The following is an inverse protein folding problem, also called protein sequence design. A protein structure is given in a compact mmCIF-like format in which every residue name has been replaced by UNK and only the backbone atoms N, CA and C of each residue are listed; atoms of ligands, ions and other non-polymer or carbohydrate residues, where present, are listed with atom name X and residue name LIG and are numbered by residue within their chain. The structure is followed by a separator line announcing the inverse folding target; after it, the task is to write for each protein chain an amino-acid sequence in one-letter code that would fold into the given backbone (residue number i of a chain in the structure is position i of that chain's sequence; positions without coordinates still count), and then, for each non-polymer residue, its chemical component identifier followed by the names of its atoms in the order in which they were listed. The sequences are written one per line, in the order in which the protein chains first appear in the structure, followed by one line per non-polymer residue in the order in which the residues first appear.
data_IF_378955390341
#
_entry.id   IF_378955390341
#
_cell.length_a   1.000
_cell.length_b   1.000
_cell.length_c   1.000
_cell.angle_alpha   90.00
_cell.angle_beta   90.00
_cell.angle_gamma   90.00
#
_symmetry.space_group_name_H-M   'P 1'
#
loop_
_entity.id
_entity.type
_entity.pdbx_description
1 polymer ?
#
# COMPACT_ATOMS: atom_id res chain seq x y z
N UNK A 1 -1.05 14.64 15.24
CA UNK A 1 -0.93 14.46 14.02
C UNK A 1 -0.70 13.12 13.83
N UNK A 2 -2.12 12.40 13.64
CA UNK A 2 -1.87 11.07 13.18
C UNK A 2 -0.65 10.47 11.58
N UNK A 3 -0.17 10.09 11.92
CA UNK A 3 1.24 9.62 10.60
C UNK A 3 0.42 8.50 9.85
N UNK A 4 -0.42 8.76 9.38
CA UNK A 4 -1.03 7.78 8.31
C UNK A 4 -0.25 6.58 7.57
N UNK A 5 -0.18 5.71 7.36
CA UNK A 5 0.57 4.35 6.37
C UNK A 5 -0.01 4.44 5.55
N UNK A 6 0.93 4.14 4.39
CA UNK A 6 0.41 4.22 2.61
C UNK A 6 1.38 3.28 2.00
N UNK A 7 0.36 2.17 1.87
CA UNK A 7 1.13 1.05 1.43
C UNK A 7 1.00 1.11 -0.38
N UNK A 8 2.03 1.00 -1.15
CA UNK A 8 2.26 0.68 -2.53
C UNK A 8 2.75 -0.86 -2.85
N UNK A 9 1.54 -1.52 -3.33
CA UNK A 9 1.32 -2.80 -3.41
C UNK A 9 0.98 -3.55 -5.14
N UNK A 10 1.78 -4.40 -5.70
CA UNK A 10 1.72 -4.68 -6.96
C UNK A 10 2.40 -5.98 -7.18
N UNK A 11 1.78 -7.02 -7.71
CA UNK A 11 2.44 -7.84 -8.72
C UNK A 11 3.64 -7.98 -9.45
N UNK A 12 4.11 -6.49 -9.74
CA UNK A 12 5.45 -6.84 -10.50
C UNK A 12 5.83 -5.38 -9.42
N UNK A 13 6.46 -4.41 -10.20
CA UNK A 13 7.41 -3.68 -9.16
C UNK A 13 7.35 -2.41 -8.15
N UNK A 14 5.94 -2.31 -8.44
CA UNK A 14 5.19 -1.34 -7.83
C UNK A 14 5.34 0.28 -8.07
N UNK A 15 6.44 -0.08 -9.10
CA UNK A 15 6.86 1.57 -9.27
C UNK A 15 5.60 2.51 -10.10
N UNK A 16 4.58 1.60 -10.53
CA UNK A 16 3.44 2.82 -10.83
C UNK A 16 2.60 3.14 -10.44
N UNK A 17 2.59 2.17 -9.12
CA UNK A 17 1.94 1.84 -7.37
C UNK A 17 2.23 3.49 -6.93
N UNK A 18 3.52 3.81 -6.90
CA UNK A 18 4.64 4.80 -6.58
C UNK A 18 4.02 5.85 -7.33
N UNK A 19 4.39 6.07 -8.41
CA UNK A 19 4.42 7.20 -9.35
C UNK A 19 2.90 7.81 -9.18
N UNK A 20 1.72 6.96 -9.56
CA UNK A 20 0.38 7.43 -8.85
C UNK A 20 0.03 7.83 -7.86
N UNK A 21 0.32 6.98 -7.01
CA UNK A 21 0.33 7.30 -5.17
C UNK A 21 0.77 8.79 -4.91
N UNK A 22 2.25 9.33 -5.12
CA UNK A 22 2.98 10.29 -4.87
C UNK A 22 2.61 11.58 -5.83
N UNK A 23 1.68 11.48 -7.09
CA UNK A 23 1.36 12.43 -7.58
C UNK A 23 0.01 12.42 -6.99
N UNK A 24 -1.04 11.62 -5.97
CA UNK A 24 -2.36 12.21 -5.24
C UNK A 24 -1.59 12.44 -4.13
N UNK A 25 -0.18 12.55 -3.65
CA UNK A 25 -0.54 12.64 -2.28
C UNK A 25 0.38 14.31 -2.34
N UNK A 26 0.51 14.43 -3.24
CA UNK A 26 1.08 16.21 -3.23
C UNK A 26 -0.47 16.94 -3.55
N UNK A 27 -1.81 16.40 -3.42
CA UNK A 27 -2.84 17.15 -3.62
C UNK A 27 -3.19 17.56 -1.86
N UNK A 28 -2.44 16.78 -1.14
CA UNK A 28 -2.76 16.76 0.48
C UNK A 28 -1.57 17.44 1.45
N UNK A 29 -1.26 18.87 1.00
CA UNK A 29 -0.50 19.43 1.70
C UNK A 29 -0.01 19.60 3.13
N UNK A 30 0.75 19.16 3.64
CA UNK A 30 0.87 19.04 5.05
C UNK A 30 1.01 18.29 6.36
N UNK A 31 0.80 16.72 5.44
CA UNK A 31 0.25 15.82 5.70
C UNK A 31 1.52 14.55 6.24
N UNK A 32 1.77 14.54 7.47
CA UNK A 32 3.12 13.11 6.84
C UNK A 32 2.42 12.26 6.73
N UNK A 33 3.23 10.92 5.43
CA UNK A 33 2.55 9.66 5.11
C UNK A 33 3.86 8.97 5.90
N UNK A 34 3.69 7.56 6.07
CA UNK A 34 4.95 6.54 6.36
C UNK A 34 4.09 5.94 4.80
N UNK A 35 5.36 5.82 4.30
CA UNK A 35 5.76 4.38 2.95
C UNK A 35 5.82 3.28 3.05
N UNK A 36 5.24 2.33 2.52
CA UNK A 36 5.65 0.85 2.21
C UNK A 36 5.11 0.37 1.30
N UNK A 37 6.21 -0.52 0.47
CA UNK A 37 6.35 -0.93 -0.81
C UNK A 37 6.02 -2.14 -0.76
N UNK A 38 5.47 -2.92 -0.84
CA UNK A 38 5.11 -4.20 -1.28
C UNK A 38 5.23 -4.89 -2.86
N UNK A 39 6.46 -5.42 -3.57
CA UNK A 39 6.60 -5.56 -5.04
C UNK A 39 6.57 -7.16 -4.76
N UNK A 40 6.16 -7.58 -5.86
CA UNK A 40 6.23 -9.05 -6.80
C UNK A 40 5.48 -10.28 -5.57
N UNK A 41 4.01 -9.25 -5.77
CA UNK A 41 2.45 -10.37 -5.08
C UNK A 41 1.90 -10.89 -6.11
N UNK A 42 2.78 -12.11 -6.60
CA UNK A 42 2.58 -12.05 -7.59
C UNK A 42 1.98 -13.98 -7.53
N UNK A 43 1.33 -14.34 -6.13
CA UNK A 43 0.76 -15.34 -5.49
C UNK A 43 -0.24 -15.35 -4.88
N UNK A 44 -1.18 -15.62 -4.38
CA UNK A 44 -1.90 -15.96 -3.20
C UNK A 44 -1.75 -15.97 -1.84
N UNK A 45 -0.73 -16.50 -1.55
CA UNK A 45 0.12 -16.53 -0.81
C UNK A 45 0.72 -15.49 -0.04
N UNK A 46 1.30 -14.97 -1.01
CA UNK A 46 2.12 -13.68 -0.69
C UNK A 46 1.14 -12.51 -0.47
N UNK A 47 -0.22 -12.74 -1.47
CA UNK A 47 -1.41 -11.04 -1.32
C UNK A 47 -1.89 -11.55 0.05
N UNK A 48 -1.78 -12.81 0.78
CA UNK A 48 -2.26 -12.87 2.30
C UNK A 48 -1.58 -12.28 3.12
N UNK A 49 -0.02 -12.81 3.03
CA UNK A 49 1.00 -11.95 3.84
C UNK A 49 0.64 -10.63 3.80
N UNK A 50 0.60 -9.98 2.55
CA UNK A 50 0.74 -8.49 2.39
C UNK A 50 -0.25 -7.76 3.14
N UNK A 51 -1.90 -8.85 2.95
CA UNK A 51 -2.94 -8.35 3.65
C UNK A 51 -2.88 -8.64 5.13
N UNK A 52 -2.38 -9.83 5.90
CA UNK A 52 -2.16 -9.60 7.07
C UNK A 52 -0.96 -8.18 7.84
N UNK A 53 -0.09 -8.04 7.15
CA UNK A 53 1.11 -6.79 7.13
C UNK A 53 0.46 -5.46 7.58
N UNK A 54 -1.03 -5.60 6.70
CA UNK A 54 -1.79 -4.22 6.19
C UNK A 54 -2.61 -4.32 7.46
N UNK A 55 -3.13 -4.86 7.84
CA UNK A 55 -4.09 -5.31 9.03
C UNK A 55 -3.15 -5.18 10.33
N UNK A 56 -2.46 -5.99 10.48
CA UNK A 56 -1.27 -5.27 11.91
C UNK A 56 -1.07 -4.11 12.02
N UNK A 57 -0.60 -3.33 10.58
CA UNK A 57 -0.55 -1.73 10.59
C UNK A 57 -1.40 -1.21 10.89
N UNK A 58 -3.21 -1.67 10.77
CA UNK A 58 -4.31 -1.13 11.88
C UNK A 58 -3.97 -1.21 12.90
N UNK A 59 -4.19 -2.55 13.18
CA UNK A 59 -4.30 -2.89 14.55
C UNK A 59 -2.63 -1.89 15.56
N UNK A 60 -1.80 -1.85 15.07
CA UNK A 60 -0.83 -1.33 15.95
C UNK A 60 -1.17 0.58 15.98
N UNK A 61 -1.42 1.12 15.21
CA UNK A 61 -1.28 2.28 14.76
C UNK A 61 -2.34 3.10 14.99
N UNK A 62 -3.76 2.44 15.28
CA UNK A 62 -5.24 2.76 15.01
C UNK A 62 -5.69 3.47 14.11
N UNK A 63 -5.47 3.93 13.00
CA UNK A 63 -5.37 4.47 12.15
C UNK A 63 -5.40 3.57 10.68
N UNK A 64 -6.91 3.43 10.22
CA UNK A 64 -6.83 2.93 8.44
C UNK A 64 -5.58 2.99 7.57
N UNK A 65 -4.92 2.39 7.24
CA UNK A 65 -3.78 2.75 5.95
C UNK A 65 -4.33 2.64 4.82
N UNK A 66 -4.03 3.55 4.06
CA UNK A 66 -4.39 3.64 2.39
C UNK A 66 -3.51 2.71 1.86
N UNK A 67 -4.20 2.29 0.34
CA UNK A 67 -3.46 1.11 -0.41
C UNK A 67 -3.48 1.35 -1.86
N UNK A 68 -2.42 1.93 -2.36
CA UNK A 68 -2.76 1.95 -3.97
C UNK A 68 -2.22 0.63 -4.48
N UNK A 69 -2.85 0.16 -5.29
CA UNK A 69 -2.88 -1.38 -5.64
C UNK A 69 -2.72 -1.27 -7.64
N UNK A 70 -1.66 -2.01 -7.69
CA UNK A 70 -1.69 -2.92 -9.27
C UNK A 70 -1.59 -3.95 -9.36
N UNK A 71 -2.37 -4.29 -9.96
CA UNK A 71 -2.61 -6.08 -10.60
C UNK A 71 -2.83 -6.29 -11.73
N UNK A 72 -2.39 -7.14 -12.31
CA UNK A 72 -3.06 -7.56 -13.95
C UNK A 72 -3.69 -9.01 -13.79
N UNK A 73 -3.15 -9.65 -12.65
CA UNK A 73 -4.54 -11.16 -12.19
C UNK A 73 -5.39 -10.58 -11.20
N UNK A 74 -6.73 -10.44 -11.71
CA UNK A 74 -7.94 -10.48 -10.81
C UNK A 74 -8.12 -11.23 -9.62
N UNK A 75 -7.77 -12.67 -9.64
CA UNK A 75 -8.19 -13.73 -8.77
C UNK A 75 -6.52 -13.53 -7.76
N UNK A 76 -5.40 -12.72 -7.60
CA UNK A 76 -4.70 -11.86 -6.67
C UNK A 76 -5.16 -10.99 -5.87
N UNK A 77 -5.91 -10.25 -6.50
CA UNK A 77 -5.80 -8.84 -6.35
C UNK A 77 -6.95 -8.38 -4.89
#
# INVERSE_FOLDING_TARGET
MDRRTIFFVSDQTGITAETLGQSLLTQFNGSKFKRVVLPFLNSKEKAEEAKEQINRCFQSEGVKPVVFCTFTDDEIR
#
